data_IF_255421481899
#
_entry.id   IF_255421481899
#
_cell.length_a   1.000
_cell.length_b   1.000
_cell.length_c   1.000
_cell.angle_alpha   90.00
_cell.angle_beta   90.00
_cell.angle_gamma   90.00
#
_symmetry.space_group_name_H-M   'P 1'
#
loop_
_entity.id
_entity.type
_entity.pdbx_description
1 polymer ?
#
# COMPACT_ATOMS: atom_id res chain seq x y z
N UNK A 1 -3.86 34.92 -14.15
CA UNK A 1 -2.94 35.70 -13.71
C UNK A 1 -2.14 34.52 -12.86
N UNK A 2 -1.06 33.65 -13.01
CA UNK A 2 0.05 33.26 -12.69
C UNK A 2 1.35 33.53 -12.30
N UNK A 3 1.79 33.47 -11.59
CA UNK A 3 3.07 34.19 -11.33
C UNK A 3 4.36 32.20 -11.50
N UNK A 4 3.71 31.50 -11.98
CA UNK A 4 4.49 30.48 -12.38
C UNK A 4 4.31 30.51 -13.88
N UNK A 5 5.44 30.71 -14.60
CA UNK A 5 5.89 30.54 -15.53
C UNK A 5 6.19 29.69 -16.65
N UNK A 6 6.56 28.10 -15.38
CA UNK A 6 6.39 26.90 -16.13
C UNK A 6 5.59 26.20 -16.34
N UNK A 7 4.33 26.52 -16.29
CA UNK A 7 2.97 25.73 -16.18
C UNK A 7 2.48 25.81 -17.31
N UNK A 8 1.93 25.22 -18.14
CA UNK A 8 0.98 25.37 -19.57
C UNK A 8 -0.34 25.39 -19.26
N UNK A 9 -0.60 26.02 -20.24
CA UNK A 9 -1.93 26.81 -20.34
C UNK A 9 -3.00 26.19 -19.82
N UNK A 10 -3.07 24.49 -20.26
CA UNK A 10 -4.15 23.56 -19.75
C UNK A 10 -4.05 23.36 -18.19
N UNK A 11 -2.85 23.21 -17.54
CA UNK A 11 -2.53 23.23 -16.40
C UNK A 11 -2.94 24.68 -15.54
N UNK A 12 -2.81 25.69 -15.70
CA UNK A 12 -3.19 26.54 -15.04
C UNK A 12 -4.38 26.91 -14.99
N UNK A 13 -5.63 26.54 -16.21
CA UNK A 13 -6.85 26.45 -16.50
C UNK A 13 -7.44 25.48 -15.43
N UNK A 14 -6.98 24.17 -15.70
CA UNK A 14 -7.12 22.95 -14.63
C UNK A 14 -7.08 23.61 -12.49
N UNK A 15 -5.90 23.91 -12.36
CA UNK A 15 -5.43 24.45 -11.16
C UNK A 15 -6.49 25.53 -11.15
N UNK A 16 -7.23 26.48 -11.66
CA UNK A 16 -8.03 27.50 -11.19
C UNK A 16 -9.47 26.95 -11.52
N UNK A 17 -9.67 26.01 -12.01
CA UNK A 17 -11.02 25.23 -11.78
C UNK A 17 -11.47 24.77 -10.40
N UNK A 18 -9.82 24.21 -10.03
CA UNK A 18 -10.16 24.02 -8.07
C UNK A 18 -10.68 25.20 -7.34
N UNK A 19 -10.28 26.94 -7.79
CA UNK A 19 -11.54 27.16 -6.95
C UNK A 19 -12.86 27.24 -6.78
N UNK A 20 -13.37 26.71 -7.85
CA UNK A 20 -15.23 26.70 -7.68
C UNK A 20 -15.22 25.79 -6.47
N UNK A 21 -14.33 24.61 -6.37
CA UNK A 21 -14.83 24.04 -4.42
C UNK A 21 -15.09 24.99 -3.34
N UNK A 22 -14.65 26.56 -3.24
CA UNK A 22 -14.77 27.26 -2.13
C UNK A 22 -16.09 27.19 -2.32
N UNK A 23 -16.95 27.69 -3.38
CA UNK A 23 -18.25 28.25 -3.53
C UNK A 23 -19.14 26.71 -2.92
N UNK A 24 -19.03 25.46 -3.49
CA UNK A 24 -19.31 24.08 -3.10
C UNK A 24 -19.22 24.26 -1.41
N UNK A 25 -18.07 24.14 -0.98
CA UNK A 25 -17.54 24.54 0.49
C UNK A 25 -18.61 24.95 1.14
N UNK A 26 -18.75 26.50 1.35
CA UNK A 26 -19.91 27.63 1.67
C UNK A 26 -20.99 27.11 1.74
N UNK A 27 -21.63 26.85 0.35
CA UNK A 27 -23.06 25.97 -0.18
C UNK A 27 -23.10 24.46 0.71
N UNK A 28 -22.45 23.96 1.13
CA UNK A 28 -22.56 22.89 2.30
C UNK A 28 -22.78 22.95 3.41
N UNK A 29 -21.88 24.02 4.05
CA UNK A 29 -21.39 24.72 5.33
C UNK A 29 -22.81 25.99 5.63
N UNK A 30 -23.19 26.31 4.89
CA UNK A 30 -24.46 27.43 5.32
C UNK A 30 -25.96 26.23 5.14
N UNK A 31 -25.88 25.61 3.93
CA UNK A 31 -26.97 24.64 4.08
C UNK A 31 -27.26 23.66 4.50
N UNK A 32 -26.82 22.45 4.72
CA UNK A 32 -26.36 21.27 5.47
C UNK A 32 -25.51 21.28 6.51
N UNK A 33 -24.88 22.12 6.53
CA UNK A 33 -24.15 22.43 8.24
C UNK A 33 -24.15 23.01 9.08
N UNK A 34 -25.15 23.99 9.04
CA UNK A 34 -25.98 25.27 9.47
C UNK A 34 -25.32 26.14 10.27
N UNK A 35 -24.16 26.15 9.38
CA UNK A 35 -23.21 27.45 9.83
C UNK A 35 -23.76 28.58 10.37
N UNK A 36 -25.02 29.18 9.13
CA UNK A 36 -25.64 30.76 9.95
C UNK A 36 -26.80 30.67 10.91
N UNK A 37 -27.43 29.50 11.04
CA UNK A 37 -28.80 29.00 11.59
C UNK A 37 -28.61 28.64 13.14
N UNK A 38 -27.54 27.68 13.70
CA UNK A 38 -27.39 26.77 14.54
C UNK A 38 -26.93 27.78 15.80
N UNK A 39 -25.80 28.29 15.92
CA UNK A 39 -25.49 29.55 16.59
C UNK A 39 -26.15 30.74 17.21
N UNK A 40 -26.79 30.92 17.70
CA UNK A 40 -27.06 32.50 18.30
C UNK A 40 -26.46 32.96 19.43
N UNK A 41 -25.49 32.58 19.55
CA UNK A 41 -24.61 33.13 20.67
C UNK A 41 -24.42 34.45 20.94
N UNK A 42 -24.33 35.40 21.79
CA UNK A 42 -23.69 37.09 21.58
C UNK A 42 -22.68 36.53 22.01
N UNK A 43 -21.92 35.73 22.35
CA UNK A 43 -20.30 35.39 22.45
C UNK A 43 -19.91 35.02 21.25
N UNK A 44 -18.42 36.61 21.07
CA UNK A 44 -17.84 36.02 19.46
C UNK A 44 -16.97 34.75 19.98
N UNK A 45 -16.48 34.37 21.00
CA UNK A 45 -15.85 32.81 21.41
C UNK A 45 -16.43 31.84 20.61
N UNK A 46 -17.89 32.21 21.08
CA UNK A 46 -19.16 31.03 20.69
C UNK A 46 -19.14 30.78 19.38
N UNK A 47 -19.33 32.03 18.48
CA UNK A 47 -19.68 31.85 17.20
C UNK A 47 -18.22 31.49 16.10
N UNK A 48 -17.28 31.74 16.97
CA UNK A 48 -15.74 31.33 16.42
C UNK A 48 -15.38 29.93 16.82
N UNK A 49 -16.00 29.45 18.11
CA UNK A 49 -16.16 27.78 18.02
C UNK A 49 -16.92 27.02 17.26
N UNK A 50 -17.83 27.57 17.06
CA UNK A 50 -19.19 26.81 15.79
C UNK A 50 -18.94 26.88 14.90
N UNK A 51 -18.04 28.11 13.90
CA UNK A 51 -17.75 27.89 12.49
C UNK A 51 -16.53 27.41 12.70
N UNK A 52 -15.62 27.26 13.78
CA UNK A 52 -14.34 26.03 13.19
C UNK A 52 -15.38 24.15 13.74
N UNK A 53 -15.49 24.17 14.12
CA UNK A 53 -16.78 23.16 14.36
C UNK A 53 -17.36 23.08 13.30
N UNK A 54 -18.24 23.37 12.71
CA UNK A 54 -18.67 23.21 10.97
C UNK A 54 -17.60 23.05 10.14
N UNK A 55 -16.73 23.80 10.05
CA UNK A 55 -15.81 23.68 8.91
C UNK A 55 -15.09 22.48 9.27
N UNK A 56 -14.57 21.96 10.39
CA UNK A 56 -13.88 20.53 10.75
C UNK A 56 -15.02 19.71 10.69
N UNK A 57 -16.43 19.56 10.46
CA UNK A 57 -17.11 18.65 10.22
C UNK A 57 -17.40 18.40 8.84
N UNK A 58 -17.51 19.26 7.85
CA UNK A 58 -17.15 19.95 6.30
C UNK A 58 -16.08 18.96 6.09
N UNK A 59 -14.79 18.66 6.02
CA UNK A 59 -13.38 18.50 6.39
C UNK A 59 -13.45 16.67 6.30
N UNK A 60 -14.06 16.67 7.54
CA UNK A 60 -14.32 14.99 7.84
C UNK A 60 -14.50 14.41 6.96
N UNK A 61 -16.75 14.91 6.43
CA UNK A 61 -17.39 14.38 5.25
C UNK A 61 -16.47 14.24 4.09
N UNK A 62 -16.08 15.22 3.72
CA UNK A 62 -15.04 15.39 2.61
C UNK A 62 -14.00 14.75 2.58
N UNK A 63 -13.32 14.17 3.43
CA UNK A 63 -12.41 12.98 3.51
C UNK A 63 -12.70 11.86 3.24
N UNK A 64 -14.22 11.53 4.09
CA UNK A 64 -14.92 10.14 4.02
C UNK A 64 -15.24 10.34 2.59
N UNK A 65 -16.16 11.03 1.74
CA UNK A 65 -16.30 10.95 0.15
C UNK A 65 -15.28 10.35 -0.53
N UNK A 66 -13.81 11.73 -0.31
CA UNK A 66 -13.08 11.36 -1.44
C UNK A 66 -12.41 9.65 -1.04
N UNK A 67 -12.78 9.36 0.03
CA UNK A 67 -12.59 7.86 -0.29
C UNK A 67 -13.18 6.99 -0.66
N UNK A 68 -14.33 7.37 -1.25
CA UNK A 68 -15.02 6.33 -2.08
C UNK A 68 -15.38 6.75 -3.20
N UNK A 69 -15.03 7.80 -3.52
CA UNK A 69 -15.81 8.10 -5.34
C UNK A 69 -14.49 8.78 -5.78
N UNK A 70 -12.97 8.66 -5.31
CA UNK A 70 -11.61 8.97 -5.62
C UNK A 70 -11.12 7.64 -6.28
N UNK A 71 -10.99 7.70 -7.36
CA UNK A 71 -10.48 6.53 -8.19
C UNK A 71 -9.31 6.27 -7.28
N UNK A 72 -9.11 4.67 -6.81
CA UNK A 72 -8.20 4.39 -5.75
C UNK A 72 -6.87 3.76 -7.06
N UNK A 73 -5.39 4.76 -6.62
CA UNK A 73 -4.65 4.51 -6.93
C UNK A 73 -4.20 2.96 -7.32
N UNK A 74 -3.60 2.91 -8.34
CA UNK A 74 -2.96 1.49 -8.01
C UNK A 74 -2.02 0.91 -6.83
N UNK A 75 -1.52 2.33 -6.32
CA UNK A 75 -1.06 1.83 -5.36
C UNK A 75 -1.20 1.17 -4.14
N UNK A 76 -2.54 1.40 -3.90
CA UNK A 76 -3.12 0.29 -2.70
C UNK A 76 -3.25 -1.32 -3.28
N UNK A 77 -3.59 -1.08 -4.73
CA UNK A 77 -3.21 -2.70 -5.17
C UNK A 77 -1.68 -2.95 -4.45
N UNK A 78 -0.59 -2.21 -4.90
CA UNK A 78 0.95 -2.66 -4.59
C UNK A 78 0.28 -3.27 -3.31
N UNK A 79 0.34 -2.08 -2.11
CA UNK A 79 0.34 -3.09 -0.71
C UNK A 79 -0.83 -3.87 -0.76
N UNK A 80 -1.29 -3.98 -1.30
CA UNK A 80 -2.43 -5.40 -1.34
C UNK A 80 -2.17 -6.74 -1.38
N UNK A 81 -1.09 -6.64 -2.85
CA UNK A 81 -0.48 -7.31 -3.65
C UNK A 81 1.04 -8.07 -3.06
N UNK A 82 1.76 -6.75 -1.99
CA UNK A 82 2.93 -6.90 -1.03
C UNK A 82 2.31 -7.77 -0.22
N UNK A 83 1.39 -7.57 0.77
CA UNK A 83 0.76 -8.34 1.92
C UNK A 83 0.19 -9.61 1.78
N UNK A 84 -0.35 -9.50 0.21
CA UNK A 84 -1.09 -10.71 -0.04
C UNK A 84 0.34 -12.20 -0.37
N UNK A 85 1.29 -11.19 -1.38
CA UNK A 85 2.09 -11.94 -1.07
C UNK A 85 3.22 -12.20 -0.42
N UNK A 86 2.61 -14.13 0.28
CA UNK A 86 3.63 -14.34 1.50
C UNK A 86 4.91 -14.75 1.12
N UNK A 87 5.63 -14.13 2.26
CA UNK A 87 7.01 -14.16 2.34
C UNK A 87 7.41 -15.33 2.55
N UNK A 88 8.42 -16.18 1.04
CA UNK A 88 8.47 -17.14 1.02
C UNK A 88 9.73 -17.38 1.91
N UNK A 89 9.56 -17.97 3.06
CA UNK A 89 10.87 -18.30 4.14
C UNK A 89 12.34 -19.11 3.44
N UNK A 90 13.05 -17.87 3.46
CA UNK A 90 14.43 -18.68 3.52
C UNK A 90 14.63 -20.34 3.44
N UNK A 91 14.27 -20.75 4.22
CA UNK A 91 14.17 -22.33 4.08
C UNK A 91 13.29 -23.12 3.26
N UNK A 92 12.09 -22.22 2.78
CA UNK A 92 11.02 -23.10 1.76
C UNK A 92 11.80 -22.15 0.38
N UNK A 93 12.35 -21.58 0.22
CA UNK A 93 13.19 -21.07 -0.71
C UNK A 93 14.54 -22.27 -1.16
N UNK A 94 14.52 -22.67 -0.46
CA UNK A 94 16.28 -23.22 -0.36
C UNK A 94 15.44 -24.70 -1.17
N UNK A 95 14.65 -24.92 -0.13
CA UNK A 95 13.69 -26.58 -0.35
C UNK A 95 13.53 -26.25 -1.86
N UNK A 96 12.76 -25.89 -2.18
CA UNK A 96 12.03 -25.37 -3.53
C UNK A 96 13.45 -25.45 -4.78
N UNK A 97 14.49 -25.12 -4.33
CA UNK A 97 15.68 -24.91 -5.43
C UNK A 97 16.44 -26.19 -5.28
N UNK A 98 16.37 -26.85 -4.19
CA UNK A 98 16.88 -28.07 -4.09
C UNK A 98 16.15 -29.22 -4.29
N UNK A 99 14.83 -29.16 -4.35
CA UNK A 99 13.70 -30.27 -5.05
C UNK A 99 14.18 -30.06 -7.07
N UNK A 100 14.11 -28.94 -7.52
CA UNK A 100 14.25 -28.47 -8.81
C UNK A 100 15.65 -28.92 -9.28
N UNK A 101 16.39 -28.97 -8.49
CA UNK A 101 18.28 -29.59 -8.75
C UNK A 101 18.07 -30.90 -8.94
N UNK A 102 17.35 -31.63 -7.61
CA UNK A 102 17.46 -33.13 -7.54
C UNK A 102 16.73 -33.56 -8.75
N UNK A 103 15.44 -33.34 -9.05
CA UNK A 103 14.73 -33.71 -10.18
C UNK A 103 15.20 -33.31 -11.47
N UNK A 104 16.01 -31.66 -11.90
CA UNK A 104 16.76 -31.86 -13.04
C UNK A 104 18.01 -32.73 -13.25
N UNK A 105 18.35 -33.53 -12.46
CA UNK A 105 19.96 -34.18 -12.38
C UNK A 105 19.51 -35.38 -12.38
N UNK A 106 17.72 -36.17 -11.83
CA UNK A 106 17.74 -37.39 -11.97
C UNK A 106 16.67 -37.30 -13.71
N UNK A 107 16.83 -36.65 -13.78
CA UNK A 107 16.03 -36.47 -15.54
C UNK A 107 17.50 -36.19 -16.47
N UNK A 108 17.89 -35.75 -16.03
CA UNK A 108 19.30 -35.14 -17.17
C UNK A 108 19.95 -36.51 -17.60
N UNK A 109 20.31 -37.13 -15.81
CA UNK A 109 21.50 -38.10 -15.81
C UNK A 109 21.28 -39.24 -16.05
N UNK A 110 19.56 -39.47 -15.87
CA UNK A 110 18.67 -41.26 -15.62
C UNK A 110 19.25 -41.62 -14.65
N UNK A 111 19.89 -40.85 -13.35
CA UNK A 111 19.95 -41.81 -11.94
C UNK A 111 19.12 -42.52 -11.25
N UNK A 112 19.62 -43.46 -11.21
CA UNK A 112 18.76 -44.86 -9.90
C UNK A 112 19.15 -43.84 -8.53
N UNK A 113 17.60 -44.18 -8.00
CA UNK A 113 17.42 -43.60 -6.34
C UNK A 113 18.94 -43.31 -5.43
N UNK A 114 19.45 -45.03 -5.24
CA UNK A 114 20.03 -45.01 -4.71
C UNK A 114 21.69 -44.12 -5.12
N UNK A 115 22.19 -43.85 -6.38
CA UNK A 115 23.21 -43.34 -6.69
C UNK A 115 22.90 -41.36 -6.80
N UNK A 116 21.53 -40.91 -6.77
CA UNK A 116 21.10 -39.95 -5.67
C UNK A 116 21.11 -39.51 -4.30
N UNK A 117 21.05 -40.91 -3.62
CA UNK A 117 21.52 -40.73 -2.39
C UNK A 117 22.68 -40.33 -2.03
N UNK A 118 23.49 -41.32 -2.96
CA UNK A 118 25.11 -41.05 -2.34
C UNK A 118 25.66 -39.48 -2.92
N UNK A 119 24.92 -39.03 -3.52
CA UNK A 119 25.64 -37.88 -4.44
C UNK A 119 25.13 -36.91 -2.91
N UNK A 120 23.61 -36.52 -3.17
CA UNK A 120 23.26 -35.65 -1.71
C UNK A 120 23.71 -36.25 -0.27
N UNK A 121 24.52 -37.23 -0.22
CA UNK A 121 25.62 -37.65 0.99
C UNK A 121 26.66 -37.10 0.97
N UNK A 122 27.37 -37.13 -0.10
CA UNK A 122 28.36 -36.84 -0.36
C UNK A 122 28.36 -35.14 -0.51
N UNK A 123 26.99 -34.56 -1.01
CA UNK A 123 27.15 -32.55 -1.13
C UNK A 123 26.90 -32.59 0.52
N UNK A 124 26.24 -33.08 1.24
CA UNK A 124 26.42 -32.98 2.50
C UNK A 124 27.32 -32.75 3.63
N UNK A 125 28.37 -34.07 3.01
CA UNK A 125 29.54 -33.90 3.82
C UNK A 125 30.27 -32.43 3.13
N UNK A 126 30.32 -32.04 1.87
CA UNK A 126 31.13 -30.93 1.36
C UNK A 126 30.83 -29.75 2.27
N UNK A 127 29.23 -29.77 2.60
CA UNK A 127 29.00 -28.40 3.08
C UNK A 127 30.12 -27.72 4.54
N UNK A 128 30.32 -26.43 4.46
CA UNK A 128 30.60 -25.73 5.18
C UNK A 128 29.75 -26.23 6.71
N UNK A 129 30.38 -26.04 7.93
CA UNK A 129 29.93 -26.47 9.33
C UNK A 129 28.47 -25.51 9.64
N UNK A 130 28.36 -24.39 9.33
CA UNK A 130 27.50 -23.29 9.68
C UNK A 130 26.48 -23.96 9.00
N UNK A 131 26.18 -24.41 7.68
CA UNK A 131 25.35 -24.71 7.37
C UNK A 131 24.36 -25.63 7.25
N UNK A 132 25.51 -26.87 7.90
CA UNK A 132 24.68 -27.94 8.03
C UNK A 132 24.05 -27.95 9.16
N UNK A 133 24.48 -27.41 10.68
CA UNK A 133 23.16 -27.39 11.81
C UNK A 133 22.12 -26.90 11.32
N UNK A 134 21.86 -26.07 10.51
CA UNK A 134 20.53 -25.40 10.15
C UNK A 134 19.97 -25.92 8.73
N UNK A 135 20.42 -27.34 8.06
CA UNK A 135 19.24 -28.65 7.43
C UNK A 135 18.89 -29.03 8.58
N UNK A 136 17.03 -29.09 7.97
CA UNK A 136 16.55 -29.76 9.36
C UNK A 136 16.79 -31.41 8.14
N UNK A 137 17.69 -31.89 8.86
CA UNK A 137 17.75 -33.50 8.96
C UNK A 137 17.16 -34.02 10.08
N UNK A 138 15.85 -34.73 8.88
CA UNK A 138 15.21 -35.54 10.03
C UNK A 138 15.79 -37.09 9.44
N UNK A 139 15.96 -37.60 10.87
CA UNK A 139 16.13 -38.70 11.17
C UNK A 139 14.50 -39.28 10.29
#
# INVERSE_FOLDING_TARGET
>A
ITTDMKLTEEEVIRIYGKRWEIEVFFKVCKSYLKLSKECRSLSYDAMTAHTAIVFTRYMLLSVENRKYADDRTLGQMFYLLVDEMADITWIQAIHMLMEVFITTIKDKLSLTSKQLDQLLEAFIMALPENLVEHLPISA
#
